data_IF_971624462541
#
_entry.id   IF_971624462541
#
_cell.length_a   1.000
_cell.length_b   1.000
_cell.length_c   1.000
_cell.angle_alpha   90.00
_cell.angle_beta   90.00
_cell.angle_gamma   90.00
#
_symmetry.space_group_name_H-M   'P 1'
#
loop_
_entity.id
_entity.type
_entity.pdbx_description
1 polymer ?
#
# COMPACT_ATOMS: atom_id res chain seq x y z
N UNK A 1 39.72 -7.58 61.69
CA UNK A 1 39.26 -6.72 60.99
C UNK A 1 39.49 -6.30 59.48
N UNK A 2 39.29 -7.26 58.85
CA UNK A 2 39.93 -6.97 57.22
C UNK A 2 38.97 -6.54 56.33
N UNK A 3 38.96 -5.56 56.05
CA UNK A 3 37.25 -4.76 55.42
C UNK A 3 37.78 -5.42 53.59
N UNK A 4 37.26 -6.28 53.22
CA UNK A 4 37.35 -6.53 51.35
C UNK A 4 37.02 -5.31 50.82
N UNK A 5 37.39 -4.66 50.01
CA UNK A 5 37.20 -4.29 49.08
C UNK A 5 36.54 -4.82 47.84
N UNK A 6 35.25 -4.84 47.39
CA UNK A 6 34.86 -5.61 46.43
C UNK A 6 34.95 -4.11 44.71
N UNK A 7 35.83 -4.56 44.24
CA UNK A 7 35.85 -4.07 43.00
C UNK A 7 34.69 -4.22 42.00
N UNK A 8 33.75 -3.46 41.91
CA UNK A 8 32.85 -4.15 40.43
C UNK A 8 33.45 -3.52 39.71
N UNK A 9 34.13 -4.24 38.74
CA UNK A 9 34.09 -4.36 37.19
C UNK A 9 33.31 -4.09 36.46
N UNK A 10 32.98 -2.58 35.83
CA UNK A 10 32.19 -2.21 34.70
C UNK A 10 32.81 -3.12 33.62
N UNK A 11 32.02 -3.63 32.58
CA UNK A 11 32.63 -4.32 31.70
C UNK A 11 32.04 -3.35 30.67
N UNK A 12 32.42 -2.55 30.11
CA UNK A 12 31.89 -1.38 29.49
C UNK A 12 31.81 -2.24 27.63
N UNK A 13 30.94 -2.77 27.65
CA UNK A 13 31.04 -3.70 25.95
C UNK A 13 30.86 -2.82 24.64
N UNK A 14 31.71 -2.56 24.23
CA UNK A 14 31.58 -1.29 22.96
C UNK A 14 31.46 -3.00 21.91
N UNK A 15 30.09 -2.98 21.45
CA UNK A 15 29.97 -3.63 20.62
C UNK A 15 29.78 -2.54 19.18
N UNK A 16 30.36 -3.09 18.25
CA UNK A 16 30.22 -2.13 16.93
C UNK A 16 29.11 -3.15 16.33
N UNK A 17 28.37 -2.43 16.10
CA UNK A 17 27.02 -2.47 15.69
C UNK A 17 26.90 -2.27 14.24
N UNK A 18 26.90 -3.58 13.33
CA UNK A 18 27.16 -3.77 12.05
C UNK A 18 25.32 -3.57 11.49
N UNK A 19 25.58 -2.76 10.43
CA UNK A 19 24.51 -1.53 9.70
C UNK A 19 22.93 -3.10 9.73
N UNK A 20 23.36 -4.12 10.25
CA UNK A 20 22.33 -4.91 9.58
C UNK A 20 21.64 -5.52 11.65
N UNK A 21 22.08 -4.96 12.22
CA UNK A 21 21.90 -5.01 13.89
C UNK A 21 20.74 -3.29 14.41
N UNK A 22 20.35 -2.67 12.97
CA UNK A 22 19.92 -1.30 14.09
C UNK A 22 18.82 -1.06 14.81
N UNK A 23 17.93 -2.28 14.80
CA UNK A 23 16.66 -2.24 15.00
C UNK A 23 16.15 -3.77 16.78
N UNK A 24 17.76 -4.26 17.59
CA UNK A 24 17.63 -4.68 18.55
C UNK A 24 17.53 -4.23 19.93
N UNK A 25 16.58 -3.68 19.92
CA UNK A 25 16.52 -3.30 21.62
C UNK A 25 16.14 -4.50 22.48
N UNK A 26 16.31 -4.26 23.67
CA UNK A 26 16.26 -4.86 24.78
C UNK A 26 14.82 -5.78 24.85
N UNK A 27 14.69 -6.92 24.93
CA UNK A 27 12.82 -7.69 25.28
C UNK A 27 12.52 -7.38 26.81
N UNK A 28 11.26 -6.76 26.56
CA UNK A 28 11.02 -6.26 28.07
C UNK A 28 9.51 -7.51 28.02
N UNK A 29 9.63 -8.11 29.15
CA UNK A 29 8.24 -9.02 28.98
C UNK A 29 6.96 -8.60 29.47
N UNK A 30 6.09 -7.83 28.74
CA UNK A 30 4.90 -7.02 29.00
C UNK A 30 4.42 -8.26 30.35
N UNK A 31 3.81 -7.69 31.55
CA UNK A 31 2.71 -8.17 32.11
C UNK A 31 1.22 -8.23 31.41
N UNK A 32 1.02 -7.43 30.70
CA UNK A 32 -0.42 -7.65 29.97
C UNK A 32 -0.22 -7.02 28.57
N UNK A 33 -1.15 -7.88 27.42
CA UNK A 33 -1.04 -7.32 26.21
C UNK A 33 -1.98 -6.12 25.59
N UNK A 34 -1.26 -5.52 25.16
CA UNK A 34 -2.63 -4.03 24.77
C UNK A 34 -3.59 -4.60 23.63
N UNK A 35 -4.69 -4.06 23.78
CA UNK A 35 -5.57 -4.77 22.84
C UNK A 35 -5.41 -4.36 21.07
N UNK A 36 -4.71 -3.57 20.84
CA UNK A 36 -4.01 -2.70 19.78
C UNK A 36 -2.55 -2.52 19.64
N UNK A 37 -1.83 -2.85 18.87
CA UNK A 37 -0.35 -1.96 18.26
C UNK A 37 -0.77 -1.40 17.38
N UNK A 38 -0.60 -0.24 16.40
CA UNK A 38 -0.76 0.54 15.38
C UNK A 38 0.95 0.84 15.04
N UNK A 39 1.24 0.32 13.87
CA UNK A 39 2.29 0.30 13.47
C UNK A 39 2.59 1.42 11.83
N UNK A 40 3.14 2.69 12.26
CA UNK A 40 2.83 3.47 10.91
C UNK A 40 4.66 3.30 10.70
N UNK A 41 4.77 2.56 9.21
CA UNK A 41 6.82 2.96 8.43
C UNK A 41 5.60 4.10 7.35
N UNK A 42 6.84 5.19 7.93
CA UNK A 42 6.53 6.47 6.99
C UNK A 42 8.14 6.60 5.98
N UNK A 43 8.23 5.79 4.84
CA UNK A 43 9.04 6.03 4.18
C UNK A 43 9.17 7.72 3.44
N UNK A 44 9.54 8.58 4.29
CA UNK A 44 9.39 10.11 3.72
C UNK A 44 10.97 10.57 3.36
N UNK A 45 11.89 9.50 2.76
CA UNK A 45 12.97 10.53 2.41
C UNK A 45 12.26 10.53 0.54
N UNK A 46 11.77 11.81 0.42
CA UNK A 46 10.95 12.36 -0.95
C UNK A 46 10.05 13.21 -0.26
N UNK A 47 9.45 14.16 -1.71
CA UNK A 47 8.93 15.59 -1.85
C UNK A 47 7.81 15.14 -1.13
N UNK A 48 7.24 14.00 -0.13
CA UNK A 48 5.97 13.83 0.44
C UNK A 48 6.11 14.44 2.16
N UNK A 49 7.77 14.45 2.53
CA UNK A 49 8.05 14.67 3.66
C UNK A 49 6.77 15.16 4.91
N UNK A 50 6.55 16.57 4.15
CA UNK A 50 5.98 17.65 4.80
C UNK A 50 4.43 17.33 5.64
N UNK A 51 4.16 16.14 4.66
CA UNK A 51 2.67 15.55 5.00
C UNK A 51 2.93 14.59 6.21
N UNK A 52 4.27 13.56 5.92
CA UNK A 52 4.37 12.85 7.09
C UNK A 52 4.71 13.22 8.44
N UNK A 53 5.42 14.65 8.61
CA UNK A 53 5.15 15.13 9.51
C UNK A 53 3.94 15.95 10.17
N UNK A 54 2.88 16.20 9.43
CA UNK A 54 1.90 16.73 9.51
C UNK A 54 0.86 15.58 10.24
N UNK A 55 1.15 13.87 9.89
CA UNK A 55 0.22 13.07 9.95
C UNK A 55 0.86 13.03 11.11
N UNK A 56 2.09 12.62 11.95
CA UNK A 56 2.91 12.53 13.16
C UNK A 56 1.83 13.56 13.72
N UNK A 57 1.83 14.58 14.03
CA UNK A 57 1.34 15.59 14.91
C UNK A 57 -0.29 15.04 15.00
N UNK A 58 -0.65 14.78 13.81
CA UNK A 58 -2.14 13.75 13.93
C UNK A 58 -2.24 12.97 15.10
N UNK A 59 -1.27 12.12 14.56
CA UNK A 59 -1.26 11.02 15.73
C UNK A 59 -1.11 11.40 17.32
N UNK A 60 0.17 12.10 17.43
CA UNK A 60 -0.19 12.74 18.37
C UNK A 60 -0.90 13.54 19.63
N UNK A 61 -2.08 14.13 18.71
CA UNK A 61 -3.32 14.73 18.92
C UNK A 61 -4.01 13.54 20.14
N UNK A 62 -3.68 12.02 19.48
CA UNK A 62 -4.26 11.15 20.57
C UNK A 62 -3.10 10.52 21.00
N UNK A 63 -2.21 9.71 20.84
CA UNK A 63 -0.96 9.33 21.67
C UNK A 63 -1.52 7.95 22.14
N UNK A 64 -0.68 7.02 22.55
CA UNK A 64 -0.64 5.53 23.42
C UNK A 64 -1.25 5.86 24.10
N UNK A 65 -2.08 4.69 24.65
CA UNK A 65 -2.75 4.37 26.32
C UNK A 65 -1.97 2.84 26.90
N UNK A 66 -2.31 2.61 27.65
CA UNK A 66 -2.30 1.51 28.14
C UNK A 66 -2.84 0.47 27.52
N UNK A 67 -4.05 0.03 26.14
CA UNK A 67 -4.66 -0.30 25.57
C UNK A 67 -4.38 -0.40 24.32
N UNK A 68 -3.50 0.36 23.85
CA UNK A 68 -3.34 1.12 22.60
C UNK A 68 -1.77 1.36 22.39
N UNK A 69 -1.04 0.94 21.81
CA UNK A 69 0.54 1.50 21.26
C UNK A 69 0.41 1.57 19.62
N UNK A 70 0.67 2.77 19.90
CA UNK A 70 0.85 3.59 18.43
C UNK A 70 2.53 3.83 18.16
N UNK A 71 3.28 3.35 17.35
CA UNK A 71 4.57 3.53 16.90
C UNK A 71 4.77 4.17 15.76
N UNK A 72 5.35 4.92 15.42
CA UNK A 72 5.66 5.41 13.79
C UNK A 72 7.11 5.67 13.94
N UNK A 73 7.58 4.73 12.44
CA UNK A 73 9.08 5.25 11.75
C UNK A 73 8.66 6.00 10.79
N UNK A 74 9.73 7.05 11.22
CA UNK A 74 9.68 8.18 9.68
C UNK A 74 11.50 8.22 9.19
N UNK A 75 11.49 8.10 8.10
CA UNK A 75 12.70 8.39 7.16
C UNK A 75 12.66 9.56 6.45
N UNK A 76 13.54 10.78 7.25
CA UNK A 76 12.87 11.91 6.43
C UNK A 76 14.16 12.53 5.57
N UNK A 77 13.97 13.10 4.82
CA UNK A 77 14.46 13.37 3.15
C UNK A 77 15.05 14.62 3.86
N UNK A 78 16.77 14.46 3.25
CA UNK A 78 17.46 15.48 3.42
C UNK A 78 17.89 16.28 2.44
N UNK A 79 16.50 16.82 1.33
CA UNK A 79 16.22 17.72 0.34
C UNK A 79 16.55 17.16 -0.84
N UNK A 80 17.33 16.36 -0.73
CA UNK A 80 18.15 15.73 -2.25
C UNK A 80 17.22 14.82 -2.95
N UNK A 81 17.63 14.80 -4.89
CA UNK A 81 16.92 13.94 -5.25
C UNK A 81 17.72 13.81 -6.63
N UNK A 82 17.91 12.76 -7.64
CA UNK A 82 18.35 12.56 -8.63
C UNK A 82 18.04 13.33 -9.86
N UNK A 83 19.30 13.44 -10.67
CA UNK A 83 18.89 13.87 -11.69
C UNK A 83 19.54 13.68 -12.88
N UNK A 84 19.09 13.49 -14.59
CA UNK A 84 19.96 13.70 -15.29
C UNK A 84 20.19 14.55 -16.10
N UNK A 85 21.48 15.29 -15.77
CA UNK A 85 22.13 16.20 -15.98
C UNK A 85 23.10 16.03 -17.30
N UNK A 86 23.44 17.20 -17.99
CA UNK A 86 24.51 17.10 -19.10
C UNK A 86 24.87 15.21 -18.94
N UNK A 87 24.40 14.47 -19.60
CA UNK A 87 24.75 13.19 -19.93
C UNK A 87 25.02 12.53 -18.69
N UNK A 88 24.92 12.93 -17.27
CA UNK A 88 25.24 12.78 -15.87
C UNK A 88 23.91 12.47 -14.78
N UNK A 89 23.87 11.65 -13.87
CA UNK A 89 23.14 11.07 -13.04
C UNK A 89 23.38 12.03 -11.85
N UNK A 90 23.41 12.97 -11.53
CA UNK A 90 23.68 13.89 -10.40
C UNK A 90 22.13 14.09 -9.16
N UNK A 91 22.67 14.32 -8.19
CA UNK A 91 21.70 14.90 -6.82
C UNK A 91 21.27 16.25 -6.87
N UNK A 92 20.61 17.17 -6.93
CA UNK A 92 20.34 18.34 -6.87
C UNK A 92 19.01 18.29 -5.64
N UNK A 93 19.42 19.89 -5.14
CA UNK A 93 18.39 19.87 -4.03
C UNK A 93 16.99 20.33 -4.52
N UNK A 94 15.89 19.78 -4.39
CA UNK A 94 14.54 19.43 -4.64
C UNK A 94 14.43 21.35 -4.14
N UNK A 95 13.12 21.92 -5.04
CA UNK A 95 12.13 22.93 -4.49
C UNK A 95 11.40 23.03 -3.20
N UNK A 96 11.17 21.40 -3.26
CA UNK A 96 9.90 20.86 -2.75
C UNK A 96 10.65 20.48 -0.45
N UNK A 97 11.87 20.22 -0.95
CA UNK A 97 12.61 20.20 0.70
C UNK A 97 12.14 21.16 1.92
N UNK A 98 11.75 20.26 2.86
CA UNK A 98 11.16 20.83 4.16
C UNK A 98 11.88 20.84 5.21
N UNK A 99 12.46 21.96 5.77
CA UNK A 99 13.15 22.77 6.96
C UNK A 99 12.71 22.94 7.96
N UNK A 100 11.46 22.29 8.32
CA UNK A 100 10.97 22.68 9.63
C UNK A 100 11.27 21.51 10.67
N UNK A 101 11.01 21.81 11.80
CA UNK A 101 11.30 20.89 13.36
C UNK A 101 12.68 20.40 13.14
N UNK A 102 13.26 21.54 13.22
CA UNK A 102 14.76 21.42 14.03
C UNK A 102 15.89 20.43 12.60
N UNK A 103 14.69 20.59 11.28
CA UNK A 103 15.12 20.30 10.33
C UNK A 103 16.19 18.42 10.31
N UNK A 104 16.03 17.73 11.18
CA UNK A 104 16.60 16.67 11.10
C UNK A 104 16.44 15.41 9.93
N UNK A 105 17.47 14.69 9.59
CA UNK A 105 17.36 13.97 8.51
C UNK A 105 17.67 12.49 8.58
N UNK A 106 17.46 12.23 10.24
CA UNK A 106 18.27 10.69 9.82
C UNK A 106 16.65 10.22 10.25
N UNK A 107 17.25 8.57 10.25
CA UNK A 107 15.65 7.96 10.36
C UNK A 107 15.39 8.03 11.52
N UNK A 108 14.49 7.66 12.67
CA UNK A 108 13.77 7.85 13.56
C UNK A 108 12.55 7.30 13.79
N UNK A 109 12.40 6.53 15.45
CA UNK A 109 11.23 5.55 15.64
C UNK A 109 10.83 6.38 16.71
N UNK A 110 9.40 6.37 16.65
CA UNK A 110 8.54 7.16 17.53
C UNK A 110 7.35 6.10 18.73
N UNK A 111 7.35 6.47 19.85
CA UNK A 111 6.47 6.17 20.71
C UNK A 111 5.65 7.07 20.40
N UNK A 112 4.42 7.35 20.37
CA UNK A 112 3.80 8.65 19.97
C UNK A 112 2.83 8.81 21.82
N UNK A 113 3.41 9.99 21.95
CA UNK A 113 2.47 10.08 23.18
C UNK A 113 1.79 11.77 22.65
N UNK A 114 0.78 11.66 23.50
CA UNK A 114 -0.32 12.63 23.50
C UNK A 114 -0.15 14.12 23.74
N UNK A 115 -0.30 14.79 22.39
CA UNK A 115 0.40 16.15 22.75
C UNK A 115 0.00 17.15 21.58
N UNK A 116 -0.68 18.20 21.97
CA UNK A 116 -1.57 19.26 21.30
C UNK A 116 -0.59 20.27 20.99
N UNK A 117 0.36 20.41 20.36
CA UNK A 117 1.25 21.11 20.02
C UNK A 117 1.87 20.88 18.66
N UNK A 118 2.27 21.51 17.65
CA UNK A 118 2.88 21.47 16.44
C UNK A 118 3.94 20.89 16.19
N UNK A 119 4.77 20.93 17.56
CA UNK A 119 6.29 20.43 18.04
C UNK A 119 6.48 18.75 18.06
N UNK A 120 7.10 18.00 17.40
CA UNK A 120 6.97 16.49 17.69
C UNK A 120 7.26 16.61 19.16
N UNK A 121 7.04 15.52 20.21
CA UNK A 121 7.19 15.60 21.50
C UNK A 121 7.31 14.24 22.02
N UNK A 122 7.05 13.18 21.13
CA UNK A 122 6.67 12.01 21.40
C UNK A 122 8.32 11.53 21.96
N UNK A 123 8.52 10.31 22.46
CA UNK A 123 9.02 9.41 23.02
C UNK A 123 10.08 8.84 21.62
N UNK A 124 11.17 9.78 21.73
CA UNK A 124 12.53 8.76 20.94
C UNK A 124 12.62 7.41 20.94
N UNK A 125 12.24 6.52 20.37
CA UNK A 125 12.69 4.78 20.85
C UNK A 125 13.97 4.34 19.76
N UNK A 126 14.38 5.34 18.82
CA UNK A 126 15.30 4.79 17.91
C UNK A 126 15.75 6.01 17.28
N UNK A 127 16.99 6.32 17.34
CA UNK A 127 17.54 7.60 15.95
C UNK A 127 18.81 7.57 15.60
N UNK A 128 19.46 8.26 14.66
CA UNK A 128 20.59 8.67 14.38
C UNK A 128 20.64 7.21 13.67
N UNK A 129 19.93 6.86 12.78
CA UNK A 129 20.11 5.52 11.88
C UNK A 129 19.77 6.50 10.56
N UNK A 130 20.43 5.58 9.84
CA UNK A 130 20.28 6.04 8.23
C UNK A 130 19.54 4.45 7.68
N UNK A 131 18.41 4.16 6.98
CA UNK A 131 18.08 3.26 6.46
C UNK A 131 17.51 3.39 4.51
N UNK A 132 17.64 2.22 4.21
CA UNK A 132 16.81 2.45 3.06
C UNK A 132 15.25 2.21 2.97
N UNK A 133 14.24 2.65 3.07
CA UNK A 133 12.83 2.66 3.78
C UNK A 133 12.75 2.05 2.32
N UNK A 134 13.18 1.91 1.02
CA UNK A 134 12.54 1.45 0.49
C UNK A 134 12.96 -0.24 0.18
N UNK A 135 14.19 -0.59 1.44
CA UNK A 135 14.10 -2.15 1.59
C UNK A 135 13.18 -2.80 2.17
N UNK A 136 12.42 -3.63 1.65
CA UNK A 136 11.89 -4.71 2.60
C UNK A 136 12.01 -5.00 3.89
N UNK A 137 13.76 -5.44 3.85
CA UNK A 137 14.33 -5.75 5.07
C UNK A 137 13.96 -5.09 6.21
N UNK A 138 14.28 -3.62 5.70
CA UNK A 138 13.79 -2.82 6.80
C UNK A 138 12.33 -2.37 7.56
N UNK A 139 11.35 -2.81 6.29
CA UNK A 139 9.86 -2.89 6.81
C UNK A 139 9.63 -4.24 7.70
N UNK A 140 10.52 -5.07 7.32
CA UNK A 140 10.42 -6.65 8.53
C UNK A 140 10.78 -6.64 9.45
N UNK A 141 12.13 -5.60 9.59
CA UNK A 141 12.75 -5.33 10.97
C UNK A 141 11.73 -4.70 11.73
N UNK A 142 11.45 -3.78 11.03
CA UNK A 142 10.19 -2.32 12.13
C UNK A 142 9.14 -3.24 12.46
N UNK A 143 8.52 -3.96 12.01
CA UNK A 143 7.42 -4.67 12.08
C UNK A 143 8.13 -5.95 13.66
N UNK A 144 8.66 -6.46 13.07
CA UNK A 144 9.34 -7.56 14.22
C UNK A 144 9.81 -6.80 15.63
N UNK A 145 10.37 -5.52 15.52
CA UNK A 145 10.80 -4.76 16.24
C UNK A 145 9.47 -4.38 17.57
N UNK A 146 8.79 -3.42 16.47
CA UNK A 146 7.69 -2.94 17.17
C UNK A 146 6.62 -4.08 18.07
N UNK A 147 6.66 -4.87 17.85
CA UNK A 147 5.43 -6.32 17.50
C UNK A 147 6.07 -6.94 19.13
N UNK A 148 7.62 -7.21 19.03
CA UNK A 148 8.22 -7.52 20.49
C UNK A 148 8.48 -6.71 21.40
N UNK A 149 8.28 -5.44 21.54
CA UNK A 149 8.44 -4.13 22.09
C UNK A 149 7.14 -4.05 22.76
N UNK A 150 6.10 -3.96 22.10
CA UNK A 150 4.93 -3.44 22.39
C UNK A 150 3.99 -4.55 21.62
N UNK A 151 3.69 -6.04 22.20
CA UNK A 151 2.90 -6.80 22.08
C UNK A 151 1.70 -6.59 22.02
N UNK A 152 0.53 -6.87 21.35
CA UNK A 152 -1.15 -6.62 21.18
C UNK A 152 -1.48 -7.94 21.33
N UNK A 153 -3.05 -8.13 21.38
CA UNK A 153 -3.68 -8.57 19.94
C UNK A 153 -4.04 -8.23 19.17
N UNK A 154 -4.20 -7.33 18.45
CA UNK A 154 -4.41 -7.03 17.54
C UNK A 154 -3.43 -6.68 16.77
N UNK A 155 -2.86 -6.14 15.62
CA UNK A 155 -2.11 -5.16 14.70
C UNK A 155 -2.30 -4.57 13.30
N UNK A 156 -2.29 -2.86 13.31
CA UNK A 156 -2.33 -2.71 12.20
C UNK A 156 -1.02 -2.19 11.73
N UNK A 157 -0.90 -2.83 10.63
CA UNK A 157 0.72 -1.74 9.96
C UNK A 157 0.48 -0.89 9.18
N UNK A 158 0.46 0.23 8.62
CA UNK A 158 0.46 1.25 7.62
C UNK A 158 2.03 1.37 7.27
N UNK A 159 1.47 1.32 5.61
CA UNK A 159 2.82 1.87 4.96
C UNK A 159 2.67 3.08 4.11
N UNK A 160 2.90 4.08 4.28
CA UNK A 160 3.23 5.48 4.32
C UNK A 160 4.10 5.74 3.04
N UNK A 161 3.91 6.49 2.20
CA UNK A 161 4.31 6.69 1.11
C UNK A 161 3.52 6.84 -0.73
N UNK A 162 4.48 7.88 -1.65
CA UNK A 162 4.07 7.45 -2.81
C UNK A 162 3.93 5.81 -2.85
N UNK A 163 2.94 5.48 -3.58
CA UNK A 163 2.36 4.03 -4.28
C UNK A 163 1.98 4.02 -5.77
N UNK A 164 2.80 2.94 -6.66
CA UNK A 164 2.77 2.72 -7.80
C UNK A 164 2.20 1.60 -8.42
N UNK A 165 0.76 0.67 -7.35
CA UNK A 165 0.55 -0.09 -7.32
C UNK A 165 1.38 -2.05 -7.69
N UNK A 166 1.46 -2.04 -9.09
CA UNK A 166 2.43 -3.53 -9.13
C UNK A 166 4.10 -2.96 -9.16
N UNK A 167 3.89 -1.69 -9.52
CA UNK A 167 5.28 -1.17 -9.15
C UNK A 167 6.04 -1.06 -7.89
N UNK A 168 5.01 -1.08 -7.45
CA UNK A 168 5.96 -0.93 -5.47
C UNK A 168 5.21 0.43 -4.97
N UNK A 169 5.78 0.09 -3.51
CA UNK A 169 5.43 1.44 -2.38
C UNK A 169 6.74 1.98 -1.75
N UNK A 170 6.87 2.92 -1.25
CA UNK A 170 7.78 3.38 0.16
C UNK A 170 8.88 3.63 -0.89
N UNK A 171 8.54 4.93 -1.80
CA UNK A 171 9.98 5.00 -2.62
C UNK A 171 11.15 5.86 -1.68
N UNK A 172 12.29 5.57 -1.90
CA UNK A 172 12.80 6.37 -1.40
C UNK A 172 14.38 7.25 -2.10
N UNK A 173 14.34 8.43 -2.25
CA UNK A 173 14.55 9.63 -3.42
C UNK A 173 16.06 9.39 -3.16
N UNK A 174 16.63 9.31 -1.68
CA UNK A 174 18.33 8.99 -1.74
C UNK A 174 18.74 7.65 -2.44
N UNK A 175 17.95 7.07 -2.54
CA UNK A 175 18.26 5.25 -3.14
C UNK A 175 18.23 5.28 -4.99
N UNK A 176 19.26 5.18 -5.37
CA UNK A 176 19.57 5.65 -7.10
C UNK A 176 18.32 4.79 -7.92
N UNK A 177 18.61 3.31 -7.52
CA UNK A 177 17.66 2.25 -8.74
C UNK A 177 16.75 1.14 -8.08
N UNK A 178 16.92 0.68 -6.45
CA UNK A 178 16.07 -0.03 -5.55
C UNK A 178 15.37 0.85 -4.58
N UNK A 179 15.34 1.90 -4.47
CA UNK A 179 14.59 2.43 -3.67
C UNK A 179 13.06 2.58 -3.34
N UNK A 180 12.49 1.53 -3.50
CA UNK A 180 11.17 0.89 -3.35
C UNK A 180 10.86 -0.59 -3.05
N UNK A 181 10.20 -0.81 -2.15
CA UNK A 181 9.32 -2.20 -2.01
C UNK A 181 8.69 -2.16 -3.22
N UNK A 182 8.86 -3.62 -3.95
CA UNK A 182 8.17 -4.12 -4.94
C UNK A 182 6.59 -4.63 -3.93
N UNK A 183 5.66 -4.60 -5.16
CA UNK A 183 4.39 -5.68 -4.28
C UNK A 183 4.87 -6.83 -4.27
N UNK A 184 5.52 -7.98 -5.04
CA UNK A 184 6.29 -9.33 -4.62
C UNK A 184 6.80 -8.88 -3.10
N UNK A 185 7.89 -8.15 -3.06
CA UNK A 185 8.68 -8.27 -1.48
C UNK A 185 7.71 -7.71 -0.52
N UNK A 186 6.67 -6.83 -0.60
CA UNK A 186 6.27 -6.82 0.61
C UNK A 186 5.40 -8.04 1.18
N UNK A 187 4.86 -8.78 0.15
CA UNK A 187 4.25 -9.81 1.08
C UNK A 187 4.70 -10.50 1.19
N UNK A 188 6.05 -10.70 1.03
CA UNK A 188 7.91 -11.70 1.70
C UNK A 188 7.76 -11.03 3.15
N UNK A 189 7.91 -9.99 3.36
CA UNK A 189 8.21 -9.18 4.60
C UNK A 189 7.31 -8.88 5.46
N UNK A 190 5.97 -8.76 5.04
CA UNK A 190 4.90 -9.61 6.16
C UNK A 190 4.93 -10.81 6.50
N UNK A 191 4.93 -11.57 5.56
CA UNK A 191 5.26 -13.39 5.90
C UNK A 191 6.57 -13.78 7.02
N UNK A 192 7.41 -12.58 6.94
CA UNK A 192 8.82 -13.15 7.61
C UNK A 192 8.80 -12.45 8.77
N UNK A 193 7.85 -10.83 8.72
CA UNK A 193 7.88 -10.46 9.97
C UNK A 193 7.08 -11.51 11.02
N UNK A 194 5.59 -11.66 10.29
CA UNK A 194 4.71 -12.78 11.32
C UNK A 194 5.53 -13.48 12.24
N UNK A 195 6.10 -14.63 10.73
CA UNK A 195 7.13 -15.72 11.50
C UNK A 195 8.32 -15.57 12.57
N UNK A 196 8.46 -14.65 13.12
CA UNK A 196 9.13 -14.04 14.29
C UNK A 196 8.72 -13.22 15.17
N UNK A 197 7.67 -13.04 15.10
CA UNK A 197 6.94 -12.26 16.34
C UNK A 197 6.89 -13.35 17.21
N UNK A 198 7.39 -13.37 18.56
CA UNK A 198 7.70 -14.07 19.40
C UNK A 198 6.40 -14.27 20.07
N UNK A 199 5.46 -13.56 20.55
CA UNK A 199 4.53 -13.61 21.23
C UNK A 199 3.06 -13.30 20.87
N UNK A 200 2.81 -14.03 19.49
CA UNK A 200 1.80 -13.99 18.66
C UNK A 200 0.74 -14.64 18.85
N UNK A 201 -0.25 -13.94 18.97
CA UNK A 201 -1.64 -15.06 19.85
C UNK A 201 -2.62 -15.69 18.03
N UNK A 202 -2.34 -15.43 17.40
CA UNK A 202 -2.85 -15.70 16.31
C UNK A 202 -2.34 -15.89 14.83
N UNK A 203 -0.91 -15.51 14.98
CA UNK A 203 -0.32 -15.86 13.54
C UNK A 203 -0.18 -15.07 12.51
N UNK A 204 -1.13 -13.56 12.45
CA UNK A 204 -1.41 -12.98 11.49
C UNK A 204 -1.31 -11.65 12.01
N UNK A 205 -0.98 -10.15 11.06
CA UNK A 205 -1.59 -8.88 10.69
C UNK A 205 -2.73 -8.96 10.63
N UNK A 206 -3.64 -8.51 11.26
CA UNK A 206 -5.02 -7.92 11.28
C UNK A 206 -5.33 -6.99 10.16
N UNK A 207 -4.69 -6.25 9.72
CA UNK A 207 -4.72 -5.47 8.88
C UNK A 207 -3.33 -4.23 8.93
N UNK A 208 -3.34 -4.57 7.30
CA UNK A 208 -2.59 -3.59 6.59
C UNK A 208 -3.46 -2.68 6.23
N UNK A 209 -2.64 -1.08 6.03
CA UNK A 209 -2.90 -0.07 5.38
C UNK A 209 -2.03 0.36 4.65
N UNK A 210 -2.36 1.02 3.32
CA UNK A 210 -1.47 1.64 2.45
C UNK A 210 -1.87 3.19 2.22
N UNK A 211 -1.37 3.93 2.95
CA UNK A 211 -1.63 5.53 3.19
C UNK A 211 -0.69 5.44 1.75
N UNK A 212 -1.03 5.10 0.53
CA UNK A 212 -0.63 5.53 -0.47
C UNK A 212 -1.72 5.10 -2.19
N UNK A 213 -0.85 6.02 -2.92
CA UNK A 213 -1.98 6.13 -4.24
C UNK A 213 -1.68 4.59 -4.85
N UNK A 214 -3.15 4.00 -5.61
CA UNK A 214 -3.00 3.13 -6.04
C UNK A 214 -2.86 1.07 -5.99
N UNK A 215 -2.56 1.14 -4.56
CA UNK A 215 -2.43 0.13 -3.83
C UNK A 215 -3.30 -0.87 -3.47
N UNK A 216 -4.46 -0.45 -4.15
CA UNK A 216 -5.87 -1.62 -3.67
C UNK A 216 -6.46 -2.08 -4.98
N UNK A 217 -4.97 -3.17 -5.71
CA UNK A 217 -5.24 -4.16 -6.40
C UNK A 217 -5.71 -5.41 -5.87
N UNK A 218 -6.18 -6.01 -6.91
CA UNK A 218 -6.54 -7.54 -6.86
C UNK A 218 -5.43 -7.77 -7.05
N UNK A 219 -4.58 -7.80 -7.24
CA UNK A 219 -3.36 -8.96 -7.78
C UNK A 219 -2.52 -8.67 -5.85
N UNK A 220 -1.82 -7.61 -5.74
CA UNK A 220 -1.70 -7.15 -4.36
C UNK A 220 -2.82 -7.64 -3.22
N UNK A 221 -3.70 -7.88 -3.45
CA UNK A 221 -4.95 -8.37 -2.37
C UNK A 221 -4.71 -9.51 -2.39
N UNK A 222 -4.14 -10.70 -3.67
CA UNK A 222 -4.00 -11.89 -3.90
C UNK A 222 -2.87 -12.47 -3.43
N UNK A 223 -1.86 -11.37 -3.59
CA UNK A 223 -0.56 -11.73 -3.12
C UNK A 223 -0.25 -11.81 -1.38
N UNK A 224 -0.98 -10.64 -0.59
CA UNK A 224 -1.32 -10.30 1.03
C UNK A 224 -2.02 -12.15 0.99
N UNK A 225 -2.77 -12.09 0.52
CA UNK A 225 -3.92 -12.96 1.14
C UNK A 225 -3.02 -14.56 1.51
N UNK A 226 -1.96 -14.61 0.88
CA UNK A 226 -0.88 -15.70 1.14
C UNK A 226 0.00 -15.21 1.96
N UNK A 227 0.08 -14.48 2.66
CA UNK A 227 1.33 -13.57 3.36
C UNK A 227 0.61 -13.43 5.02
N UNK A 228 0.32 -14.06 5.85
CA UNK A 228 -0.48 -14.03 6.79
C UNK A 228 -1.50 -12.65 7.15
N UNK A 229 -2.08 -11.92 6.57
CA UNK A 229 -2.45 -10.62 6.78
C UNK A 229 -4.22 -10.50 6.49
N UNK A 230 -4.90 -10.28 7.48
CA UNK A 230 -6.48 -10.86 7.31
C UNK A 230 -6.87 -9.48 6.84
N UNK A 231 -6.57 -8.60 6.65
CA UNK A 231 -7.39 -7.42 5.80
C UNK A 231 -6.40 -6.53 5.09
N UNK A 232 -7.09 -5.63 4.19
CA UNK A 232 -6.17 -4.92 3.92
C UNK A 232 -7.05 -3.09 3.30
N UNK A 233 -6.84 -2.46 3.58
CA UNK A 233 -7.21 -1.01 3.17
C UNK A 233 -6.18 -0.05 1.96
N UNK A 234 -7.08 0.32 1.38
CA UNK A 234 -5.88 1.29 0.31
C UNK A 234 -6.69 2.02 -0.59
N UNK A 235 -6.31 2.61 -1.81
CA UNK A 235 -6.72 3.52 -2.65
C UNK A 235 -6.81 2.73 -3.90
N UNK A 236 -7.57 2.76 -4.99
CA UNK A 236 -7.64 2.45 -6.35
C UNK A 236 -7.07 3.83 -7.19
N UNK A 237 -7.47 4.33 -6.90
CA UNK A 237 -6.82 5.90 -7.50
C UNK A 237 -5.58 6.93 -6.62
N UNK A 238 -4.89 7.86 -7.26
CA UNK A 238 -4.11 8.70 -6.16
C UNK A 238 -4.63 9.48 -5.46
N UNK A 239 -3.90 9.04 -4.01
CA UNK A 239 -4.84 9.95 -3.17
C UNK A 239 -4.12 11.21 -2.55
N UNK A 240 -5.12 12.02 -2.59
CA UNK A 240 -4.33 13.13 -2.34
C UNK A 240 -3.39 13.82 -0.97
N UNK A 241 -2.67 14.75 -1.35
CA UNK A 241 -1.41 14.40 -0.59
C UNK A 241 -1.36 14.84 1.05
N UNK A 242 -2.90 15.14 1.75
CA UNK A 242 -3.13 15.03 2.96
C UNK A 242 -3.05 13.72 3.71
N UNK A 243 -3.33 12.66 2.75
CA UNK A 243 -3.33 11.52 2.88
C UNK A 243 -4.65 10.93 4.18
N UNK A 244 -4.45 10.06 5.06
CA UNK A 244 -5.23 9.53 6.07
C UNK A 244 -5.27 10.55 7.21
N UNK A 245 -6.67 10.80 8.23
CA UNK A 245 -7.17 11.36 9.16
C UNK A 245 -6.34 10.47 10.57
N UNK A 246 -4.88 10.91 10.76
CA UNK A 246 -4.57 9.69 11.86
C UNK A 246 -5.26 10.45 13.00
N UNK A 247 -5.72 11.71 13.54
CA UNK A 247 -6.51 12.30 14.62
C UNK A 247 -7.78 11.08 14.35
N UNK A 248 -9.00 11.53 13.40
CA UNK A 248 -9.88 10.50 13.55
C UNK A 248 -10.08 9.25 14.56
N UNK A 249 -9.82 8.31 12.98
CA UNK A 249 -9.89 6.73 13.30
C UNK A 249 -8.97 6.20 14.38
N UNK A 250 -7.49 7.07 15.08
CA UNK A 250 -7.00 6.59 16.29
C UNK A 250 -7.54 6.95 17.56
N UNK A 251 -8.97 7.69 17.33
CA UNK A 251 -9.69 8.89 18.39
C UNK A 251 -10.36 7.65 18.48
N UNK A 252 -11.25 7.21 17.84
CA UNK A 252 -11.91 6.12 17.32
C UNK A 252 -11.58 4.76 18.40
N UNK A 253 -10.77 4.74 17.50
CA UNK A 253 -9.90 3.34 18.13
C UNK A 253 -9.34 3.36 19.82
N UNK A 254 -8.59 4.82 20.02
CA UNK A 254 -8.13 4.78 21.58
C UNK A 254 -9.51 4.59 22.48
N UNK A 255 -10.57 5.70 21.97
CA UNK A 255 -11.90 5.83 22.51
C UNK A 255 -12.63 4.37 23.37
N UNK A 256 -12.64 3.59 22.41
CA UNK A 256 -13.52 2.60 22.65
C UNK A 256 -12.69 1.33 23.39
N UNK A 257 -11.11 1.25 22.65
CA UNK A 257 -10.46 0.48 23.70
C UNK A 257 -10.14 0.86 25.39
N UNK A 258 -10.16 2.02 25.38
CA UNK A 258 -9.70 2.37 27.13
C UNK A 258 -11.24 1.74 27.92
N UNK A 259 -11.87 2.24 27.16
CA UNK A 259 -13.57 1.70 27.98
C UNK A 259 -13.98 0.11 27.92
N UNK A 260 -12.97 -0.06 27.27
CA UNK A 260 -12.66 -1.93 27.28
C UNK A 260 -13.73 -2.48 26.47
N UNK A 261 -14.19 -1.94 25.20
CA UNK A 261 -14.95 -2.23 23.72
C UNK A 261 -13.50 -2.99 22.91
N UNK A 262 -14.19 -4.35 22.50
CA UNK A 262 -13.54 -4.92 21.71
C UNK A 262 -13.55 -4.24 20.08
N UNK A 263 -12.75 -3.81 19.28
CA UNK A 263 -12.54 -3.36 17.88
C UNK A 263 -12.35 -4.35 17.09
N UNK A 264 -12.73 -5.23 16.16
CA UNK A 264 -12.28 -6.08 14.90
C UNK A 264 -11.85 -4.89 13.94
N UNK A 265 -10.67 -5.73 13.54
CA UNK A 265 -10.16 -5.44 12.33
C UNK A 265 -11.07 -4.84 11.33
N UNK A 266 -11.73 -5.36 11.00
CA UNK A 266 -13.40 -5.23 9.98
C UNK A 266 -13.87 -4.14 10.60
N UNK A 267 -14.05 -3.96 12.18
CA UNK A 267 -14.92 -2.54 12.17
C UNK A 267 -13.97 -1.40 12.01
N UNK A 268 -12.67 -1.39 12.72
CA UNK A 268 -11.67 -0.44 12.46
C UNK A 268 -11.14 -0.13 10.44
N UNK A 269 -10.96 -0.98 9.94
CA UNK A 269 -11.27 -0.81 8.79
C UNK A 269 -12.04 0.02 7.89
N UNK A 270 -13.52 -0.34 8.38
CA UNK A 270 -14.72 1.01 7.81
C UNK A 270 -14.64 2.26 8.54
N UNK A 271 -14.54 1.94 10.13
CA UNK A 271 -13.85 3.32 9.92
C UNK A 271 -12.60 4.23 9.76
N UNK A 272 -11.39 3.98 9.02
CA UNK A 272 -10.78 4.24 8.25
C UNK A 272 -10.88 5.07 7.02
N UNK A 273 -12.08 3.92 6.51
CA UNK A 273 -12.82 3.85 5.36
C UNK A 273 -13.98 5.49 5.29
N UNK A 274 -14.31 5.26 6.15
CA UNK A 274 -15.82 6.36 6.15
C UNK A 274 -14.58 7.89 6.47
N UNK A 275 -14.06 7.88 7.67
CA UNK A 275 -12.74 9.22 8.28
C UNK A 275 -12.31 9.50 6.90
N UNK A 276 -11.81 8.57 5.90
CA UNK A 276 -10.62 8.96 4.66
C UNK A 276 -11.78 9.73 3.94
N UNK A 277 -12.73 9.70 3.54
CA UNK A 277 -13.72 10.10 2.74
C UNK A 277 -14.56 11.44 3.29
N UNK A 278 -14.52 11.22 4.24
CA UNK A 278 -15.54 12.49 4.83
C UNK A 278 -14.72 13.13 5.01
N UNK A 279 -13.02 13.38 5.32
CA UNK A 279 -12.46 14.20 5.20
C UNK A 279 -12.14 15.28 4.14
N UNK A 280 -12.38 14.41 2.71
CA UNK A 280 -12.33 15.18 1.49
C UNK A 280 -13.73 15.57 1.24
N UNK A 281 -14.92 15.18 1.77
CA UNK A 281 -16.31 15.90 1.31
C UNK A 281 -16.19 17.65 2.08
N UNK A 282 -16.53 18.51 1.54
CA UNK A 282 -16.71 19.72 1.94
C UNK A 282 -16.82 20.80 0.69
N UNK A 283 -17.82 21.36 0.68
CA UNK A 283 -17.98 23.19 -0.37
C UNK A 283 -16.79 23.61 -0.43
N UNK A 284 -15.70 23.83 -0.34
CA UNK A 284 -14.38 24.23 -0.44
C UNK A 284 -13.93 23.26 -1.61
N UNK A 285 -13.68 22.17 -1.41
CA UNK A 285 -12.95 20.80 -1.88
C UNK A 285 -13.67 20.76 -3.63
N UNK A 286 -15.40 20.74 -3.11
CA UNK A 286 -15.85 20.64 -4.48
C UNK A 286 -15.93 21.86 -5.23
N UNK A 287 -15.82 23.32 -4.67
CA UNK A 287 -15.73 23.86 -5.10
C UNK A 287 -14.56 24.71 -6.63
N UNK A 288 -13.18 24.25 -5.99
CA UNK A 288 -11.68 24.51 -6.08
C UNK A 288 -12.34 22.78 -7.78
N UNK A 289 -12.71 22.33 -8.03
CA UNK A 289 -12.57 21.29 -8.89
C UNK A 289 -12.75 19.91 -8.37
N UNK A 290 -13.16 20.17 -7.17
CA UNK A 290 -13.45 18.35 -6.16
C UNK A 290 -11.68 17.25 -6.21
N UNK A 291 -11.44 17.15 -5.08
CA UNK A 291 -9.81 15.94 -5.04
C UNK A 291 -10.91 14.92 -5.04
N UNK A 292 -10.28 14.24 -6.23
CA UNK A 292 -10.97 12.53 -6.64
C UNK A 292 -10.43 11.61 -4.95
N UNK A 293 -11.11 10.79 -4.21
CA UNK A 293 -10.52 9.92 -3.53
C UNK A 293 -11.08 8.38 -3.37
N UNK A 294 -10.47 7.60 -3.60
CA UNK A 294 -11.65 6.04 -3.09
C UNK A 294 -10.37 5.91 -2.28
N UNK A 295 -11.67 4.77 -0.89
CA UNK A 295 -10.85 4.28 0.20
C UNK A 295 -11.28 2.96 -0.13
N UNK A 296 -10.89 1.57 -0.02
CA UNK A 296 -11.49 0.74 0.11
C UNK A 296 -10.83 -0.75 1.22
N UNK A 297 -12.12 -1.38 1.98
CA UNK A 297 -11.55 -2.04 3.18
C UNK A 297 -11.47 -3.95 2.07
N UNK A 298 -10.86 -4.75 2.39
CA UNK A 298 -10.56 -5.87 1.67
C UNK A 298 -10.52 -6.84 2.57
N UNK A 299 -10.99 -7.63 2.17
CA UNK A 299 -10.68 -8.98 3.51
C UNK A 299 -9.99 -10.10 2.48
N UNK A 300 -9.04 -10.37 3.23
CA UNK A 300 -8.05 -11.39 2.11
C UNK A 300 -8.09 -12.61 3.11
N UNK A 301 -9.13 -12.96 3.52
CA UNK A 301 -9.37 -14.51 4.43
C UNK A 301 -10.52 -14.84 4.03
N UNK A 302 -11.15 -15.98 3.97
CA UNK A 302 -10.11 -17.25 3.26
C UNK A 302 -9.56 -16.90 2.23
N UNK A 303 -7.68 -17.20 1.63
CA UNK A 303 -7.30 -17.64 0.31
C UNK A 303 -7.94 -18.44 -0.77
N UNK A 304 -9.19 -19.21 -0.30
CA UNK A 304 -9.83 -19.61 -1.06
C UNK A 304 -10.65 -18.93 -1.88
N UNK A 305 -11.09 -18.05 -1.32
CA UNK A 305 -11.91 -16.51 -2.17
C UNK A 305 -11.58 -16.00 -3.01
N UNK A 306 -10.17 -16.10 -3.14
CA UNK A 306 -8.85 -15.53 -4.43
C UNK A 306 -9.01 -16.77 -5.58
N UNK A 307 -8.35 -17.78 -4.69
CA UNK A 307 -8.35 -19.10 -5.55
C UNK A 307 -9.82 -19.50 -7.23
N UNK A 308 -10.95 -19.12 -5.98
CA UNK A 308 -12.31 -19.35 -6.81
C UNK A 308 -12.46 -18.06 -7.92
N UNK A 309 -12.07 -17.04 -7.38
CA UNK A 309 -12.33 -15.60 -8.34
C UNK A 309 -11.31 -16.05 -9.35
N UNK A 310 -9.71 -16.54 -9.61
CA UNK A 310 -8.94 -16.76 -9.89
C UNK A 310 -9.16 -17.80 -11.49
N UNK A 311 -10.18 -19.01 -10.49
CA UNK A 311 -10.38 -20.01 -11.73
C UNK A 311 -12.08 -19.51 -12.23
N UNK A 312 -12.27 -18.86 -12.23
CA UNK A 312 -13.38 -17.57 -13.10
C UNK A 312 -13.23 -16.76 -14.14
N UNK A 313 -12.00 -16.17 -13.69
CA UNK A 313 -10.94 -15.13 -14.63
C UNK A 313 -10.53 -16.25 -15.72
N UNK A 314 -9.86 -17.31 -15.25
CA UNK A 314 -9.38 -17.95 -16.51
C UNK A 314 -10.45 -18.79 -17.13
N UNK A 315 -11.67 -19.26 -16.61
CA UNK A 315 -12.58 -19.81 -17.45
C UNK A 315 -13.31 -18.16 -18.64
N UNK A 316 -13.44 -17.34 -18.30
CA UNK A 316 -13.61 -16.33 -19.05
C UNK A 316 -12.54 -15.62 -19.84
N UNK A 317 -11.56 -16.02 -19.70
CA UNK A 317 -9.98 -15.29 -20.39
C UNK A 317 -10.37 -16.38 -21.67
N UNK A 318 -10.51 -17.77 -21.37
CA UNK A 318 -10.54 -19.33 -22.04
C UNK A 318 -11.39 -18.79 -23.53
N UNK A 319 -12.53 -18.35 -23.22
CA UNK A 319 -13.72 -18.12 -24.14
C UNK A 319 -13.15 -16.74 -24.84
N UNK A 320 -12.27 -15.50 -24.53
CA UNK A 320 -12.29 -14.25 -25.26
C UNK A 320 -10.94 -14.78 -25.79
N UNK A 321 -10.22 -15.91 -25.83
CA UNK A 321 -8.71 -16.28 -26.56
C UNK A 321 -9.90 -17.24 -27.66
N UNK A 322 -10.59 -18.18 -27.88
CA UNK A 322 -11.40 -18.88 -29.14
C UNK A 322 -11.07 -18.10 -29.73
N UNK A 323 -11.61 -16.09 -29.87
CA UNK A 323 -11.74 -16.04 -31.08
C UNK A 323 -11.04 -14.42 -31.14
N UNK A 324 -10.08 -14.13 -32.46
CA UNK A 324 -9.33 -13.48 -32.25
C UNK A 324 -10.07 -11.54 -32.53
N UNK A 325 -11.44 -11.21 -33.57
CA UNK A 325 -12.19 -10.23 -33.06
C UNK A 325 -12.89 -9.93 -31.65
N UNK A 326 -12.71 -10.97 -30.86
CA UNK A 326 -12.86 -10.88 -29.27
C UNK A 326 -12.21 -9.48 -28.69
N UNK A 327 -11.00 -9.39 -28.98
CA UNK A 327 -10.10 -8.55 -28.35
C UNK A 327 -10.34 -6.77 -29.08
N UNK A 328 -11.34 -7.08 -30.21
CA UNK A 328 -11.68 -5.62 -30.60
C UNK A 328 -13.13 -5.26 -29.52
N UNK A 329 -13.93 -5.95 -28.98
CA UNK A 329 -14.93 -6.16 -28.14
C UNK A 329 -14.24 -5.87 -26.86
N UNK A 330 -13.03 -6.48 -26.57
CA UNK A 330 -12.46 -6.03 -25.23
C UNK A 330 -11.51 -4.88 -25.06
N UNK A 331 -11.31 -4.26 -26.11
CA UNK A 331 -10.51 -2.91 -26.31
C UNK A 331 -11.85 -2.00 -26.12
N UNK A 332 -12.77 -1.72 -26.31
CA UNK A 332 -14.03 -1.47 -26.80
C UNK A 332 -14.45 -1.06 -24.94
N UNK A 333 -14.81 -2.18 -24.15
CA UNK A 333 -14.92 -2.51 -22.77
C UNK A 333 -14.22 -2.07 -22.20
N UNK A 334 -12.29 -2.16 -22.65
CA UNK A 334 -11.47 -1.31 -21.38
C UNK A 334 -11.98 0.17 -21.55
N UNK A 335 -11.70 0.95 -23.20
CA UNK A 335 -11.74 1.95 -23.23
C UNK A 335 -13.08 2.35 -22.55
N UNK A 336 -14.31 1.84 -21.71
CA UNK A 336 -15.03 2.55 -21.34
C UNK A 336 -15.30 2.44 -19.68
N UNK A 337 -14.07 1.38 -19.07
CA UNK A 337 -14.08 1.45 -17.51
C UNK A 337 -13.67 2.61 -16.63
N UNK A 338 -13.98 2.61 -15.37
CA UNK A 338 -13.18 3.32 -14.90
C UNK A 338 -11.78 3.12 -14.54
N UNK A 339 -10.81 3.85 -14.72
CA UNK A 339 -9.64 3.99 -15.06
C UNK A 339 -8.96 5.13 -14.20
N UNK A 340 -7.69 3.93 -13.67
CA UNK A 340 -6.74 4.97 -12.28
C UNK A 340 -5.62 4.97 -13.11
N UNK A 341 -4.88 6.23 -12.90
CA UNK A 341 -3.79 6.80 -13.19
C UNK A 341 -3.60 7.54 -14.27
N UNK A 342 -2.96 8.58 -14.40
CA UNK A 342 -2.35 9.53 -15.61
C UNK A 342 -1.85 8.18 -17.00
N UNK A 343 -1.81 7.08 -16.51
CA UNK A 343 -1.48 6.35 -17.72
C UNK A 343 -2.36 5.05 -18.27
N UNK A 344 -3.32 4.97 -17.43
CA UNK A 344 -4.06 4.11 -17.78
C UNK A 344 -4.03 2.77 -17.83
N UNK A 345 -2.79 2.28 -17.07
CA UNK A 345 -2.47 0.92 -16.09
C UNK A 345 -3.30 0.39 -16.08
N UNK A 346 -4.32 0.35 -14.86
CA UNK A 346 -5.34 0.01 -13.64
C UNK A 346 -6.66 0.16 -14.34
N UNK A 347 -7.50 -0.48 -14.40
CA UNK A 347 -9.29 -0.37 -14.48
C UNK A 347 -9.57 -0.77 -13.38
N UNK A 348 -10.96 -0.72 -13.23
CA UNK A 348 -11.39 -1.34 -11.93
C UNK A 348 -11.93 -2.88 -12.23
N UNK A 349 -11.96 -3.39 -10.98
CA UNK A 349 -12.46 -5.01 -11.88
C UNK A 349 -13.18 -5.38 -12.05
N UNK A 350 -14.24 -5.03 -10.67
CA UNK A 350 -15.90 -5.16 -11.45
C UNK A 350 -16.57 -4.23 -12.43
N UNK A 351 -16.15 -2.95 -12.90
CA UNK A 351 -16.86 -2.61 -13.54
C UNK A 351 -16.23 -2.58 -15.05
N UNK A 352 -14.90 -3.52 -15.28
CA UNK A 352 -14.42 -3.67 -15.84
C UNK A 352 -15.60 -5.34 -16.97
N UNK A 353 -15.59 -6.03 -15.41
CA UNK A 353 -16.65 -7.12 -15.94
C UNK A 353 -17.99 -6.62 -16.65
N UNK A 354 -18.25 -5.87 -15.72
CA UNK A 354 -19.92 -5.13 -16.61
C UNK A 354 -19.28 -4.55 -17.88
N UNK A 355 -18.46 -3.68 -18.22
CA UNK A 355 -17.91 -3.74 -19.25
C UNK A 355 -17.78 -4.32 -20.87
N UNK A 356 -17.44 -6.00 -20.41
CA UNK A 356 -17.43 -6.99 -20.87
C UNK A 356 -19.01 -7.56 -21.05
N UNK A 357 -19.54 -8.07 -20.09
CA UNK A 357 -21.33 -8.36 -20.13
C UNK A 357 -21.80 -7.35 -20.96
N UNK A 358 -21.11 -6.02 -20.76
CA UNK A 358 -22.21 -5.43 -21.64
C UNK A 358 -21.86 -5.08 -23.50
N UNK A 359 -20.80 -5.34 -23.54
CA UNK A 359 -19.90 -5.33 -25.14
C UNK A 359 -20.06 -6.92 -26.05
N UNK A 360 -20.48 -7.92 -25.12
CA UNK A 360 -20.32 -9.03 -25.67
C UNK A 360 -21.82 -10.00 -25.27
N UNK A 361 -22.03 -10.90 -25.97
CA UNK A 361 -23.13 -12.07 -26.32
C UNK A 361 -22.83 -12.77 -25.55
N UNK A 362 -24.03 -13.80 -25.22
CA UNK A 362 -24.05 -15.44 -25.05
C UNK A 362 -22.80 -15.79 -23.70
N UNK A 363 -21.75 -16.88 -24.09
CA UNK A 363 -21.07 -17.44 -23.09
C UNK A 363 -20.50 -16.08 -22.48
N UNK A 364 -19.82 -14.92 -22.98
CA UNK A 364 -19.01 -14.03 -22.27
C UNK A 364 -19.30 -13.77 -21.50
N UNK A 365 -20.55 -13.08 -22.05
CA UNK A 365 -21.48 -11.85 -21.17
C UNK A 365 -21.69 -12.78 -20.18
N UNK A 366 -22.47 -14.01 -20.27
CA UNK A 366 -22.65 -14.50 -18.75
C UNK A 366 -21.47 -14.63 -18.15
N UNK A 367 -20.57 -15.33 -18.50
CA UNK A 367 -19.34 -15.87 -17.16
C UNK A 367 -19.02 -14.30 -17.10
N UNK A 368 -18.69 -13.16 -17.73
CA UNK A 368 -18.72 -11.92 -17.08
C UNK A 368 -19.31 -11.63 -15.79
N UNK A 369 -20.96 -11.62 -15.73
CA UNK A 369 -21.93 -11.21 -14.81
C UNK A 369 -21.68 -12.86 -13.87
N UNK A 370 -21.25 -13.99 -13.85
CA UNK A 370 -20.99 -14.81 -12.96
C UNK A 370 -19.59 -14.68 -12.37
N UNK A 371 -18.76 -13.98 -12.96
CA UNK A 371 -17.50 -13.48 -12.29
C UNK A 371 -17.57 -12.38 -11.38
N UNK A 372 -18.68 -11.42 -11.08
CA UNK A 372 -19.18 -10.06 -10.78
C UNK A 372 -19.44 -10.57 -9.78
N UNK A 373 -20.79 -11.76 -9.69
CA UNK A 373 -21.54 -12.48 -8.64
C UNK A 373 -20.33 -13.42 -7.60
N UNK A 374 -19.75 -13.65 -8.50
CA UNK A 374 -18.61 -14.42 -7.89
C UNK A 374 -17.92 -13.65 -6.49
N UNK A 375 -16.91 -12.52 -6.90
CA UNK A 375 -16.36 -11.54 -6.38
C UNK A 375 -17.12 -10.78 -5.36
N UNK A 376 -18.64 -10.54 -5.65
CA UNK A 376 -19.96 -10.61 -4.25
C UNK A 376 -19.95 -11.41 -3.37
N UNK A 377 -20.38 -12.63 -3.86
CA UNK A 377 -20.49 -13.26 -3.39
C UNK A 377 -19.53 -14.17 -2.36
N UNK A 378 -18.17 -13.29 -2.09
CA UNK A 378 -17.26 -13.73 -1.31
C UNK A 378 -17.37 -13.05 -0.39
N UNK A 379 -18.04 -11.38 -0.12
CA UNK A 379 -17.82 -10.36 0.54
C UNK A 379 -16.39 -10.02 1.37
N UNK A 380 -15.49 -10.38 -0.11
CA UNK A 380 -14.19 -9.87 0.01
C UNK A 380 -13.84 -8.35 0.34
N UNK A 381 -14.57 -7.61 -0.82
CA UNK A 381 -14.96 -6.22 -0.79
C UNK A 381 -16.16 -5.81 0.33
N UNK A 382 -15.52 -5.40 1.77
CA UNK A 382 -16.70 -5.35 2.15
C UNK A 382 -16.74 -3.80 3.00
N UNK A 383 -15.95 -2.66 2.62
CA UNK A 383 -15.99 -1.76 2.72
C UNK A 383 -15.68 -0.95 1.54
N UNK A 384 -15.93 0.06 0.79
CA UNK A 384 -16.00 1.09 -0.71
C UNK A 384 -16.81 2.29 -0.35
N UNK A 385 -15.83 3.38 -0.45
CA UNK A 385 -16.23 4.68 -0.54
C UNK A 385 -15.46 5.29 -1.58
N UNK A 386 -16.14 6.69 -1.97
CA UNK A 386 -15.82 7.50 -3.29
C UNK A 386 -16.01 8.80 -3.05
N UNK A 387 -15.48 9.65 -3.24
CA UNK A 387 -15.88 10.88 -3.41
C UNK A 387 -15.24 11.57 -4.65
N UNK A 388 -16.16 12.33 -5.97
CA UNK A 388 -15.75 12.53 -7.14
C UNK A 388 -15.79 11.93 -7.79
N UNK A 389 -16.55 12.98 -9.31
CA UNK A 389 -17.08 12.17 -10.55
C UNK A 389 -16.23 10.96 -11.05
N UNK A 390 -14.73 11.83 -11.11
CA UNK A 390 -14.39 10.72 -11.80
C UNK A 390 -13.45 9.53 -11.51
N UNK A 391 -14.31 9.11 -10.34
CA UNK A 391 -14.01 7.66 -9.92
C UNK A 391 -15.43 7.01 -8.75
N UNK A 392 -16.62 7.75 -9.75
CA UNK A 392 -17.82 7.21 -9.08
C UNK A 392 -18.11 5.73 -9.42
N UNK A 393 -17.64 4.95 -10.45
CA UNK A 393 -17.80 3.91 -10.53
C UNK A 393 -16.73 2.69 -10.42
N UNK A 394 -15.95 3.46 -8.82
CA UNK A 394 -14.98 2.28 -8.04
C UNK A 394 -16.12 1.44 -7.75
N UNK A 395 -15.31 0.40 -7.25
CA UNK A 395 -15.74 -1.24 -6.84
C UNK A 395 -14.93 -1.22 -5.70
N UNK A 396 -14.19 -0.93 -5.77
CA UNK A 396 -12.44 -1.23 -4.12
C UNK A 396 -11.88 -2.03 -4.78
N UNK A 397 -11.51 -2.42 -5.83
CA UNK A 397 -10.40 -3.35 -6.33
C UNK A 397 -9.84 -2.85 -7.76
N UNK A 398 -9.12 -2.31 -7.84
CA UNK A 398 -8.12 -2.33 -9.54
C UNK A 398 -7.51 -3.74 -9.64
N UNK A 399 -7.27 -3.20 -10.78
CA UNK A 399 -6.45 -4.46 -11.83
C UNK A 399 -5.85 -4.18 -12.93
N UNK A 400 -4.76 -4.71 -13.21
CA UNK A 400 -3.39 -4.37 -14.41
C UNK A 400 -3.78 -4.86 -15.51
N UNK A 401 -4.88 -3.92 -16.40
CA UNK A 401 -5.05 -4.02 -17.38
C UNK A 401 -4.24 -2.86 -18.21
N UNK A 402 -2.92 -2.78 -19.04
CA UNK A 402 -2.82 -1.64 -19.60
C UNK A 402 -3.29 -1.35 -21.33
N UNK A 403 -4.33 -0.43 -20.83
CA UNK A 403 -4.95 0.08 -22.31
C UNK A 403 -4.01 0.24 -23.45
N UNK A 404 -4.22 -0.60 -24.46
CA UNK A 404 -3.40 -0.33 -26.05
C UNK A 404 -3.73 1.29 -26.42
N UNK A 405 -2.66 1.54 -26.71
CA UNK A 405 -2.76 3.08 -27.39
C UNK A 405 -1.77 3.44 -28.10
N UNK A 406 -1.90 3.67 -29.76
CA UNK A 406 -0.65 4.01 -30.48
C UNK A 406 0.03 5.13 -30.19
N UNK A 407 0.85 5.40 -29.53
CA UNK A 407 1.68 6.75 -29.19
C UNK A 407 3.15 5.67 -29.23
N UNK A 408 4.12 6.61 -30.28
CA UNK A 408 5.29 5.95 -30.73
C UNK A 408 6.07 7.31 -29.93
N UNK A 409 6.71 6.20 -29.37
CA UNK A 409 8.14 7.06 -28.89
C UNK A 409 9.31 6.38 -29.51
N UNK A 410 9.87 6.67 -30.47
CA UNK A 410 10.49 6.48 -31.94
C UNK A 410 9.57 5.01 -32.44
N UNK A 411 10.52 3.97 -32.64
CA UNK A 411 9.52 2.85 -33.72
C UNK A 411 8.85 2.19 -33.00
N UNK A 412 8.45 2.03 -32.15
CA UNK A 412 7.84 1.07 -30.96
C UNK A 412 6.48 2.21 -29.89
N UNK A 413 5.48 0.95 -30.02
CA UNK A 413 4.32 1.85 -29.49
C UNK A 413 4.67 1.82 -27.78
N UNK A 414 4.63 2.86 -26.96
CA UNK A 414 4.93 3.75 -25.80
C UNK A 414 4.45 2.09 -24.75
N UNK A 415 3.02 1.60 -24.91
CA UNK A 415 2.45 0.93 -23.84
C UNK A 415 2.41 -0.50 -23.73
N UNK A 416 3.21 -1.15 -25.27
CA UNK A 416 4.13 -1.91 -25.27
C UNK A 416 5.60 -1.86 -24.47
N UNK A 417 6.24 -0.92 -24.91
CA UNK A 417 7.26 -0.87 -23.83
C UNK A 417 7.15 -0.78 -22.41
N UNK A 418 6.13 -0.14 -21.95
CA UNK A 418 5.65 -0.24 -20.33
C UNK A 418 5.27 -1.63 -20.30
N UNK A 419 4.53 -2.21 -21.39
CA UNK A 419 4.34 -3.58 -20.44
C UNK A 419 5.30 -4.41 -20.47
N UNK A 420 6.06 -4.70 -21.41
CA UNK A 420 7.63 -5.02 -21.59
C UNK A 420 8.26 -4.80 -20.44
N UNK A 421 8.36 -3.67 -19.82
CA UNK A 421 9.00 -3.60 -18.50
C UNK A 421 8.15 -3.59 -17.08
N UNK A 422 7.32 -3.65 -16.96
CA UNK A 422 6.40 -3.93 -16.11
C UNK A 422 5.87 -5.12 -16.26
N UNK A 423 5.81 -6.33 -17.24
CA UNK A 423 5.58 -8.05 -16.93
C UNK A 423 6.27 -8.42 -16.33
N UNK A 424 7.60 -8.15 -15.85
CA UNK A 424 8.43 -9.25 -15.41
C UNK A 424 7.49 -8.90 -13.64
N UNK A 425 7.49 -7.69 -13.35
CA UNK A 425 6.85 -7.80 -11.84
C UNK A 425 5.31 -7.89 -11.28
N UNK A 426 4.83 -7.85 -12.91
CA UNK A 426 3.53 -7.77 -12.36
C UNK A 426 3.36 -9.90 -12.69
N UNK A 427 4.38 -10.64 -12.96
CA UNK A 427 4.63 -12.10 -13.06
C UNK A 427 5.18 -12.16 -11.96
N UNK A 428 5.76 -11.60 -11.47
CA UNK A 428 6.16 -12.15 -9.66
C UNK A 428 5.59 -12.31 -9.06
N UNK A 429 3.88 -11.29 -9.09
CA UNK A 429 2.84 -11.85 -8.19
C UNK A 429 2.44 -12.90 -8.45
N UNK A 430 1.60 -13.82 -7.39
CA UNK A 430 0.67 -15.00 -7.56
C UNK A 430 -0.10 -14.84 -8.96
N UNK A 431 -0.56 -14.26 -8.33
CA UNK A 431 -2.28 -13.56 -9.41
C UNK A 431 -1.31 -14.05 -11.52
N UNK A 432 -0.52 -13.15 -11.44
CA UNK A 432 0.09 -12.79 -13.14
C UNK A 432 1.12 -14.50 -13.46
N UNK A 433 1.44 -15.37 -12.58
CA UNK A 433 2.04 -16.41 -12.79
C UNK A 433 1.02 -17.61 -12.54
N UNK A 434 -0.15 -17.28 -12.05
CA UNK A 434 -0.90 -18.91 -11.86
C UNK A 434 -2.22 -18.63 -12.64
N UNK A 435 -2.31 -17.11 -13.39
CA UNK A 435 -3.36 -17.41 -14.22
C UNK A 435 -3.48 -16.86 -15.14
N UNK A 436 -4.09 -16.81 -16.31
CA UNK A 436 -3.79 -16.51 -18.02
C UNK A 436 -4.22 -15.49 -18.35
N UNK A 437 -4.53 -14.26 -17.24
CA UNK A 437 -4.48 -12.67 -17.74
C UNK A 437 -3.59 -12.14 -18.27
N UNK A 438 -2.25 -12.80 -18.17
CA UNK A 438 -0.96 -12.63 -18.81
C UNK A 438 -1.06 -12.94 -20.45
N UNK A 439 -1.46 -13.81 -20.55
CA UNK A 439 -1.57 -14.75 -21.57
C UNK A 439 -2.61 -13.81 -22.66
N UNK A 440 -3.57 -13.69 -21.83
CA UNK A 440 -4.75 -12.41 -22.53
C UNK A 440 -4.33 -11.17 -23.36
N UNK A 441 -3.32 -10.54 -21.84
CA UNK A 441 -2.71 -9.20 -22.37
C UNK A 441 -1.72 -9.42 -23.26
N UNK A 442 -1.04 -10.22 -23.68
CA UNK A 442 0.07 -10.86 -24.60
C UNK A 442 -1.09 -11.00 -26.15
N UNK A 443 -2.21 -11.64 -26.21
CA UNK A 443 -2.81 -11.77 -27.12
C UNK A 443 -3.62 -10.45 -27.77
N UNK A 444 -3.62 -9.61 -26.71
CA UNK A 444 -4.86 -8.54 -26.58
C UNK A 444 -4.03 -7.31 -27.37
N UNK A 445 -2.42 -7.12 -27.31
CA UNK A 445 -1.25 -6.12 -27.83
C UNK A 445 -1.10 -7.13 -29.24
N UNK A 446 -1.38 -8.08 -28.91
CA UNK A 446 -0.60 -8.90 -30.91
C UNK A 446 -1.68 -8.89 -31.93
N UNK A 447 -2.90 -8.57 -31.17
CA UNK A 447 -3.93 -8.85 -32.38
C UNK A 447 -4.43 -7.15 -32.47
N UNK A 448 -4.15 -6.52 -31.37
CA UNK A 448 -4.50 -4.94 -31.78
C UNK A 448 -3.83 -4.08 -32.75
N UNK A 449 -1.92 -4.35 -32.90
CA UNK A 449 -1.06 -4.18 -33.36
C UNK A 449 -1.09 -4.54 -34.93
N UNK A 450 -1.94 -5.14 -35.42
CA UNK A 450 -2.15 -5.67 -36.72
C UNK A 450 -3.67 -4.58 -37.25
N UNK A 451 -3.99 -4.22 -36.56
CA UNK A 451 -5.02 -3.37 -36.58
C UNK A 451 -4.93 -2.15 -37.28
N UNK A 452 -5.53 -1.35 -38.06
CA UNK A 452 -5.88 -0.18 -38.29
C UNK A 452 -6.07 1.10 -36.99
N UNK A 453 -5.42 2.37 -37.29
CA UNK A 453 -5.82 3.27 -36.27
C UNK A 453 -7.07 3.73 -36.54
N UNK A 454 -8.26 4.02 -37.51
CA UNK A 454 -9.43 3.80 -37.76
C UNK A 454 -10.32 2.21 -36.57
N UNK A 455 -9.93 1.09 -36.73
CA UNK A 455 -10.82 -0.17 -36.14
C UNK A 455 -10.25 0.10 -34.70
N UNK A 456 -9.10 0.53 -34.17
CA UNK A 456 -9.24 0.73 -32.78
C UNK A 456 -9.47 2.02 -31.73
N UNK A 457 -10.14 2.64 -32.50
CA UNK A 457 -10.96 4.30 -32.12
C UNK A 457 -9.60 5.21 -31.91
N UNK A 458 -8.65 5.16 -32.46
CA UNK A 458 -7.11 5.93 -32.08
C UNK A 458 -7.01 7.37 -32.99
N UNK A 459 -7.75 8.42 -32.45
CA UNK A 459 -8.06 9.71 -33.64
C UNK A 459 -6.75 10.57 -33.05
#
# INVERSE_FOLDING_TARGET
MRRGLTLLLIVVLIIAVNSNDVFQLEQVEPTELADWTVMVYMAAENNLEKFAIKDLNEMEEVGSSDKLNIVALIDRWDGYHWVYKDGQVVRERSSSDYTGHDNWTDTRVYRILQDDSDDINSEIIAKDMEINSGDPKNLENFIQMVANRYPARKYLVVVWNHGGGIQGIAYDDKERYDGHISAKALGVAFNNAVNRIINRNRGLVDMVGFDACLMNMYEIANELSRNQVETMVGSEELEPGDGWPYDEFLEYLRDRVDQGRDVSGTALAREIVDDFIDSYKGWFFDFVGGRQATLSAVSLYPTSNFDSVNSKIDELIDLILEDKDNFLKLHDAAKKTQKYDFWTYYVDLIDFMRKIEDEFDGKISEKAGELISQIRSTGMIFANETHGKTVEDSNGLSIYFPLYRRRYRGDTPYLIRSYNRDSAKFTALHFGRSTKWKDMIEEYYRVLETKTDEEVGVN
#
